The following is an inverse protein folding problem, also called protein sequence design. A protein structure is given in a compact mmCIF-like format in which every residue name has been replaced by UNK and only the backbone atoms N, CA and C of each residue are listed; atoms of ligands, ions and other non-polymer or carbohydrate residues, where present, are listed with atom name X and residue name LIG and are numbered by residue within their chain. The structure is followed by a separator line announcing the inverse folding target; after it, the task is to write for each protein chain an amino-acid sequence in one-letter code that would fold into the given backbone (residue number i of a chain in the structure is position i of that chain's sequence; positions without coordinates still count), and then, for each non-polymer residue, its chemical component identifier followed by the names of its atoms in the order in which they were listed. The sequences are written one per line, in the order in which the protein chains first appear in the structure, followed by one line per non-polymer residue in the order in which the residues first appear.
data_IF_756711807651
#
_entry.id   IF_756711807651
#
_cell.length_a   1.000
_cell.length_b   1.000
_cell.length_c   1.000
_cell.angle_alpha   90.00
_cell.angle_beta   90.00
_cell.angle_gamma   90.00
#
_symmetry.space_group_name_H-M   'P 1'
#
loop_
_entity.id
_entity.type
_entity.pdbx_description
1 polymer ?
#
# COMPACT_ATOMS: atom_id res chain seq x y z
N UNK A 1 1.55 -9.62 11.15
CA UNK A 1 0.06 -10.23 10.36
C UNK A 1 -0.03 -10.16 8.92
N UNK A 2 0.72 -9.46 8.15
CA UNK A 2 0.39 -9.22 6.67
C UNK A 2 1.10 -10.57 6.33
N UNK A 3 2.23 -10.81 6.40
CA UNK A 3 2.81 -11.99 6.05
C UNK A 3 1.83 -13.34 6.24
N UNK A 4 1.59 -13.64 7.42
CA UNK A 4 0.63 -14.20 7.54
C UNK A 4 -0.52 -14.38 7.01
N UNK A 5 -1.54 -13.51 6.44
CA UNK A 5 -2.53 -13.34 5.29
C UNK A 5 -1.58 -13.65 4.12
N UNK A 6 -0.44 -13.35 2.91
CA UNK A 6 -0.09 -13.83 2.50
C UNK A 6 0.26 -15.24 2.26
N UNK A 7 0.45 -15.97 2.94
CA UNK A 7 0.89 -17.36 3.30
C UNK A 7 -0.36 -18.13 3.22
N UNK A 8 -1.31 -17.86 3.32
CA UNK A 8 -2.83 -18.57 3.36
C UNK A 8 -3.16 -19.04 1.44
N UNK A 9 -3.62 -20.28 1.39
CA UNK A 9 -3.72 -20.93 0.22
C UNK A 9 -4.41 -20.01 -0.80
N UNK A 10 -5.39 -19.47 0.09
CA UNK A 10 -6.06 -18.07 -1.23
C UNK A 10 -5.31 -16.99 -1.61
N UNK A 11 -4.43 -16.96 -1.09
CA UNK A 11 -3.13 -15.62 -1.51
C UNK A 11 -2.11 -16.32 -2.15
N UNK A 12 -2.34 -17.60 -2.86
CA UNK A 12 -0.57 -18.16 -3.52
C UNK A 12 -1.15 -17.86 -5.06
N UNK A 13 -1.98 -16.63 -5.79
CA UNK A 13 -1.52 -16.57 -6.81
C UNK A 13 -1.82 -14.81 -7.04
N UNK A 14 -1.49 -14.72 -5.58
CA UNK A 14 -1.48 -13.25 -5.29
C UNK A 14 -0.36 -12.36 -5.68
N UNK A 15 0.26 -11.88 -6.89
CA UNK A 15 1.09 -10.95 -7.25
C UNK A 15 1.58 -9.73 -6.39
N UNK A 16 0.41 -9.05 -6.49
CA UNK A 16 0.56 -7.58 -6.08
C UNK A 16 -0.56 -7.52 -5.14
N UNK A 17 0.05 -6.31 -4.08
CA UNK A 17 -0.83 -5.54 -3.09
C UNK A 17 -0.98 -4.47 -3.09
N UNK A 18 -2.18 -3.99 -3.04
CA UNK A 18 -3.16 -2.17 -2.81
C UNK A 18 -3.35 -1.96 -1.95
N UNK A 19 -2.56 -1.27 -1.39
CA UNK A 19 -3.34 0.03 -0.42
C UNK A 19 -3.20 1.49 -0.66
N UNK A 20 -4.44 2.03 0.80
CA UNK A 20 -4.42 3.55 0.35
C UNK A 20 -3.44 4.00 1.94
N UNK A 21 -2.53 4.86 1.69
CA UNK A 21 -2.28 5.80 2.49
C UNK A 21 -2.10 6.79 2.73
N UNK A 22 -1.78 7.65 3.58
CA UNK A 22 -1.93 9.57 3.49
C UNK A 22 -0.23 9.36 3.68
N UNK A 23 -0.18 10.88 2.71
CA UNK A 23 0.89 10.90 2.64
C UNK A 23 2.17 11.08 3.75
N UNK A 24 1.48 11.49 4.93
CA UNK A 24 1.77 11.77 6.33
C UNK A 24 2.04 10.70 7.01
N UNK A 25 1.54 9.65 6.89
CA UNK A 25 1.14 8.03 7.80
C UNK A 25 2.63 7.33 7.25
N UNK A 26 3.63 7.89 8.63
CA UNK A 26 5.34 7.39 8.31
C UNK A 26 5.38 5.84 8.63
N UNK A 27 4.40 5.51 9.34
CA UNK A 27 4.37 4.17 10.35
C UNK A 27 3.83 3.08 9.22
N UNK A 28 3.13 3.26 8.39
CA UNK A 28 2.21 2.88 7.64
C UNK A 28 3.29 2.73 6.08
N UNK A 29 4.13 3.75 5.89
CA UNK A 29 5.00 3.85 4.70
C UNK A 29 5.91 2.59 4.75
N UNK A 30 6.69 2.84 6.01
CA UNK A 30 8.00 1.54 6.85
C UNK A 30 7.29 0.50 7.09
N UNK A 31 5.62 0.31 7.08
CA UNK A 31 5.69 -1.47 7.33
C UNK A 31 5.57 -1.64 5.74
N UNK A 32 4.67 -0.96 4.69
CA UNK A 32 4.63 -1.56 3.36
C UNK A 32 5.86 -1.53 3.04
N UNK A 33 7.06 -0.51 2.91
CA UNK A 33 8.25 -1.09 2.64
C UNK A 33 9.27 -2.02 3.20
N UNK A 34 9.13 -2.07 4.37
CA UNK A 34 9.71 -3.15 4.99
C UNK A 34 8.97 -4.34 4.34
N UNK A 35 7.82 -4.32 4.20
CA UNK A 35 7.11 -6.01 3.77
C UNK A 35 7.78 -5.93 2.26
N UNK A 36 8.00 -5.13 1.44
CA UNK A 36 8.04 -5.19 0.12
C UNK A 36 9.89 -5.65 -0.19
N UNK A 37 10.78 -5.13 0.89
CA UNK A 37 11.92 -5.46 1.14
C UNK A 37 12.08 -6.86 1.72
N UNK A 38 10.91 -7.63 2.19
CA UNK A 38 10.85 -8.91 2.63
C UNK A 38 10.50 -9.46 1.77
N UNK A 39 9.69 -9.19 1.00
CA UNK A 39 9.31 -9.96 -0.76
C UNK A 39 9.99 -9.85 -1.56
N UNK A 40 11.42 -9.26 -1.87
CA UNK A 40 12.10 -8.69 -2.86
C UNK A 40 11.62 -8.21 -3.85
N UNK A 41 10.70 -7.37 -3.61
CA UNK A 41 9.95 -6.40 -4.49
C UNK A 41 10.27 -5.01 -4.58
N UNK A 42 9.38 -4.26 -4.95
CA UNK A 42 9.65 -2.54 -5.16
C UNK A 42 8.02 -1.65 -4.14
N UNK A 43 7.92 -0.94 -3.80
CA UNK A 43 6.56 -0.24 -4.06
C UNK A 43 6.94 1.18 -4.56
N UNK A 44 5.29 1.01 -5.63
CA UNK A 44 5.59 2.41 -6.78
C UNK A 44 4.27 3.06 -5.51
N UNK A 45 4.66 4.70 -6.12
CA UNK A 45 3.39 5.37 -5.04
C UNK A 45 2.95 6.29 -6.00
N UNK A 46 1.41 6.76 -6.04
CA UNK A 46 0.67 7.10 -7.17
C UNK A 46 -0.19 7.74 -6.25
N UNK A 47 -1.15 8.64 -6.55
CA UNK A 47 -2.60 9.83 -6.07
C UNK A 47 -3.62 9.09 -6.88
N UNK A 48 -4.74 8.87 -5.74
CA UNK A 48 -5.79 8.15 -5.76
C UNK A 48 -6.56 9.10 -5.68
N UNK A 49 -7.23 9.55 -4.57
CA UNK A 49 -7.36 10.54 -3.83
C UNK A 49 -7.43 11.43 -3.11
N UNK A 50 -7.34 12.89 -4.38
CA UNK A 50 -6.78 14.02 -3.68
C UNK A 50 -7.86 14.55 -2.86
N UNK A 51 -7.58 15.28 -1.82
CA UNK A 51 -7.97 15.99 -0.73
C UNK A 51 -9.27 17.38 -1.15
N UNK A 52 -8.81 17.98 -2.29
CA UNK A 52 -9.72 18.96 -2.62
C UNK A 52 -10.52 18.42 -4.15
N UNK A 53 -9.95 17.57 -4.66
CA UNK A 53 -11.12 17.34 -5.56
C UNK A 53 -12.15 16.03 -5.02
N UNK A 54 -11.85 15.18 -4.37
CA UNK A 54 -12.68 14.00 -3.90
C UNK A 54 -13.43 14.16 -2.55
N UNK A 55 -12.31 15.11 -1.80
CA UNK A 55 -12.80 15.31 0.22
C UNK A 55 -13.36 16.48 0.19
N UNK A 56 -13.36 17.39 -0.71
CA UNK A 56 -13.98 19.09 -0.85
C UNK A 56 -12.76 19.29 1.07
N UNK A 57 -12.10 18.96 0.61
CA UNK A 57 -10.94 19.59 2.51
C UNK A 57 -11.31 18.78 3.50
N UNK A 58 -12.21 17.75 3.62
CA UNK A 58 -12.36 17.28 4.81
C UNK A 58 -11.93 15.41 5.00
N UNK A 59 -10.40 15.38 3.96
CA UNK A 59 -9.94 14.19 4.63
C UNK A 59 -8.77 14.67 3.36
N UNK A 60 -7.33 14.15 3.86
CA UNK A 60 -6.04 14.11 3.27
C UNK A 60 -5.74 13.45 2.23
N UNK A 61 -5.33 13.93 1.39
CA UNK A 61 -5.03 12.89 0.29
C UNK A 61 -4.42 11.37 0.11
N UNK A 62 -5.00 10.41 -0.27
CA UNK A 62 -4.82 8.84 0.12
C UNK A 62 -3.73 9.20 -1.56
N UNK A 63 -3.08 8.37 -0.98
CA UNK A 63 -1.71 7.65 -2.19
C UNK A 63 -2.11 6.56 -2.20
N UNK A 64 -1.77 5.78 -3.48
CA UNK A 64 -2.43 4.36 -3.95
C UNK A 64 -0.62 3.52 -4.00
N UNK A 65 -0.52 2.89 -2.82
CA UNK A 65 0.66 2.11 -2.70
C UNK A 65 0.51 0.85 -3.71
N UNK A 66 1.72 0.54 -4.39
CA UNK A 66 1.57 -0.77 -4.94
C UNK A 66 2.86 -1.80 -4.57
N UNK A 67 2.38 -2.65 -4.18
CA UNK A 67 4.12 -3.58 -3.85
C UNK A 67 3.73 -4.97 -4.82
N UNK A 68 4.57 -5.21 -5.66
CA UNK A 68 4.53 -6.30 -6.48
C UNK A 68 5.79 -5.94 -7.92
N UNK A 69 5.36 -6.90 -8.62
CA UNK A 69 5.27 -8.18 -8.41
C UNK A 69 5.75 -9.25 -7.14
N UNK A 70 5.65 -9.53 -6.72
CA UNK A 70 6.19 -10.66 -6.17
C UNK A 70 5.77 -12.37 -5.60
#
# INVERSE_FOLDING_TARGET
MLKHILQRDYCREVTHIETTITEDNKASWALFESLAKQLGTQITRSVIFEKEQHFKGAHDTEMLALIGPF
#
